data_IF_217211295193
#
_entry.id   IF_217211295193
#
_cell.length_a   1.000
_cell.length_b   1.000
_cell.length_c   1.000
_cell.angle_alpha   90.00
_cell.angle_beta   90.00
_cell.angle_gamma   90.00
#
_symmetry.space_group_name_H-M   'P 1'
#
loop_
_entity.id
_entity.type
_entity.pdbx_description
1 polymer ?
#
# COMPACT_ATOMS: atom_id res chain seq x y z
N UNK A 1 3.24 -11.97 -17.36
CA UNK A 1 3.34 -11.65 -15.76
C UNK A 1 3.83 -9.90 -16.41
N UNK A 2 2.43 -9.45 -16.16
CA UNK A 2 2.63 -7.72 -16.48
C UNK A 2 3.73 -7.37 -15.44
N UNK A 3 4.97 -6.40 -16.18
CA UNK A 3 5.86 -5.41 -15.29
C UNK A 3 5.18 -4.68 -13.91
N UNK A 4 4.25 -4.72 -14.05
CA UNK A 4 3.33 -3.80 -13.42
C UNK A 4 3.49 -4.32 -11.54
N UNK A 5 3.07 -5.64 -11.85
CA UNK A 5 3.02 -6.50 -10.61
C UNK A 5 3.99 -6.66 -9.76
N UNK A 6 5.19 -6.62 -10.98
CA UNK A 6 6.80 -6.99 -10.45
C UNK A 6 7.11 -5.64 -9.50
N UNK A 7 6.81 -4.40 -10.15
CA UNK A 7 7.29 -3.41 -9.62
C UNK A 7 6.37 -3.13 -8.14
N UNK A 8 5.39 -3.45 -8.36
CA UNK A 8 4.16 -3.30 -7.29
C UNK A 8 5.19 -4.15 -6.09
N UNK A 9 4.96 -5.21 -5.92
CA UNK A 9 5.68 -6.24 -5.38
C UNK A 9 7.28 -5.97 -4.84
N UNK A 10 8.20 -5.29 -5.47
CA UNK A 10 9.29 -5.22 -5.46
C UNK A 10 9.28 -4.05 -4.56
N UNK A 11 8.33 -2.92 -4.61
CA UNK A 11 8.13 -1.84 -3.55
C UNK A 11 7.58 -2.23 -2.35
N UNK A 12 6.89 -3.28 -1.93
CA UNK A 12 6.00 -3.45 -0.69
C UNK A 12 6.85 -4.44 -0.01
N UNK A 13 7.95 -5.39 -0.56
CA UNK A 13 9.06 -5.81 -0.05
C UNK A 13 10.02 -5.09 0.35
N UNK A 14 10.46 -3.49 0.08
CA UNK A 14 11.43 -2.88 0.46
C UNK A 14 11.03 -1.76 1.64
N UNK A 15 9.47 -1.94 1.43
CA UNK A 15 8.65 -1.04 2.60
C UNK A 15 8.99 -1.62 3.82
N UNK A 16 8.39 -2.78 4.00
CA UNK A 16 8.16 -4.52 4.64
C UNK A 16 9.83 -4.04 5.54
N UNK A 17 10.66 -4.34 4.57
CA UNK A 17 11.97 -4.71 4.82
C UNK A 17 12.54 -3.48 5.73
N UNK A 18 12.42 -1.58 5.13
CA UNK A 18 12.91 -0.87 5.79
C UNK A 18 11.45 -0.77 7.29
N UNK A 19 10.50 -1.27 7.45
CA UNK A 19 9.74 -1.04 8.33
C UNK A 19 10.76 -2.27 9.39
N UNK A 20 11.12 -3.54 8.88
CA UNK A 20 11.75 -4.65 9.75
C UNK A 20 12.79 -3.56 10.40
N UNK A 21 13.54 -3.33 9.97
CA UNK A 21 14.72 -2.47 10.27
C UNK A 21 15.17 -1.56 11.25
N UNK A 22 13.82 -0.36 11.36
CA UNK A 22 13.80 0.55 11.92
C UNK A 22 12.74 -0.41 13.44
N UNK A 23 11.94 -1.25 13.08
CA UNK A 23 11.43 -2.47 14.46
C UNK A 23 12.59 -2.33 14.96
N UNK A 24 13.60 -3.06 14.67
CA UNK A 24 15.06 -3.59 15.42
C UNK A 24 15.93 -2.61 15.85
N UNK A 25 15.75 -1.43 15.69
CA UNK A 25 16.51 -0.39 16.04
C UNK A 25 15.70 0.14 17.48
N UNK A 26 14.34 0.47 16.90
CA UNK A 26 13.89 1.05 18.07
C UNK A 26 12.82 0.18 19.16
N UNK A 27 12.44 -1.05 18.72
CA UNK A 27 11.69 -1.73 20.01
C UNK A 27 13.34 -2.47 20.63
N UNK A 28 14.25 -2.39 20.14
CA UNK A 28 15.41 -3.07 20.93
C UNK A 28 15.35 -4.97 21.03
N UNK A 29 15.25 -5.31 22.36
CA UNK A 29 15.23 -6.62 22.74
C UNK A 29 14.29 -7.37 23.03
N UNK A 30 13.47 -6.32 24.04
CA UNK A 30 12.37 -6.25 25.04
C UNK A 30 10.95 -4.99 24.65
N UNK A 31 10.52 -4.89 23.83
CA UNK A 31 10.09 -3.80 23.56
C UNK A 31 8.35 -3.43 22.84
N UNK A 32 7.75 -2.58 22.73
CA UNK A 32 6.39 -2.32 21.77
C UNK A 32 6.97 -1.10 21.11
N UNK A 33 6.39 -1.14 19.65
CA UNK A 33 6.38 0.02 19.19
C UNK A 33 5.98 0.56 18.33
N UNK A 34 5.03 1.84 17.96
CA UNK A 34 3.95 1.28 16.49
C UNK A 34 4.84 2.47 16.06
N UNK A 35 5.01 2.16 14.72
CA UNK A 35 5.37 3.43 13.68
C UNK A 35 4.67 3.25 12.21
N UNK A 36 4.47 4.56 12.15
CA UNK A 36 3.78 5.18 10.92
C UNK A 36 4.70 5.96 10.18
N UNK A 37 4.11 5.48 8.51
CA UNK A 37 5.58 6.08 7.40
C UNK A 37 4.78 7.57 7.12
N UNK A 38 5.32 8.34 6.57
CA UNK A 38 4.61 9.63 5.89
C UNK A 38 3.82 8.83 4.87
N UNK A 39 2.80 9.97 4.53
CA UNK A 39 2.31 9.56 3.19
C UNK A 39 3.20 9.70 1.82
N UNK A 40 3.20 8.96 0.92
CA UNK A 40 3.99 9.47 -0.24
C UNK A 40 3.01 9.02 -1.19
N UNK A 41 3.56 10.39 -2.27
CA UNK A 41 2.85 10.10 -3.54
C UNK A 41 3.53 9.00 -4.78
N UNK A 42 3.40 8.12 -4.94
CA UNK A 42 3.47 6.99 -5.91
C UNK A 42 2.54 7.73 -6.94
N UNK A 43 3.71 6.99 -8.40
CA UNK A 43 3.21 7.28 -9.64
C UNK A 43 2.51 5.49 -10.05
N UNK A 44 2.18 5.37 -10.74
CA UNK A 44 2.21 4.53 -11.22
C UNK A 44 3.13 4.62 -12.67
N UNK A 45 3.92 3.46 -12.78
CA UNK A 45 4.64 3.53 -13.62
C UNK A 45 4.59 2.59 -15.13
N UNK A 46 3.38 2.29 -14.58
CA UNK A 46 2.50 0.82 -15.28
C UNK A 46 2.11 1.43 -17.05
N UNK A 47 2.61 0.20 -17.82
CA UNK A 47 1.48 0.63 -19.12
C UNK A 47 0.40 -0.30 -18.81
N UNK A 48 -0.71 0.49 -19.23
CA UNK A 48 -1.79 -0.11 -19.80
C UNK A 48 -3.06 0.09 -18.79
N UNK A 49 -3.62 -1.01 -18.31
CA UNK A 49 -5.28 -0.32 -17.15
C UNK A 49 -4.72 -0.01 -15.97
N UNK A 50 -3.52 0.03 -15.35
CA UNK A 50 -3.01 0.53 -14.02
C UNK A 50 -2.85 1.65 -14.45
N UNK A 51 -1.89 2.31 -15.49
CA UNK A 51 -1.95 4.34 -15.27
C UNK A 51 -3.36 4.90 -15.50
N UNK A 52 -4.20 3.82 -16.57
CA UNK A 52 -5.87 4.51 -16.61
C UNK A 52 -6.53 4.42 -15.26
N UNK A 53 -6.18 3.69 -14.08
CA UNK A 53 -7.03 2.92 -13.36
C UNK A 53 -6.81 3.90 -11.95
N UNK A 54 -5.13 3.76 -12.20
CA UNK A 54 -4.80 4.54 -10.71
C UNK A 54 -3.83 5.24 -10.79
N UNK A 55 -3.48 5.69 -11.72
CA UNK A 55 -2.77 7.34 -11.94
C UNK A 55 -1.53 7.32 -10.89
N UNK A 56 -1.91 8.58 -10.07
CA UNK A 56 -1.15 8.74 -8.82
C UNK A 56 -1.96 8.80 -8.11
N UNK A 57 -1.16 7.75 -6.98
CA UNK A 57 -1.51 7.37 -5.27
C UNK A 57 -0.86 7.91 -4.62
N UNK A 58 -1.60 7.82 -3.63
CA UNK A 58 -1.10 8.13 -2.01
C UNK A 58 -0.82 6.61 -1.43
N UNK A 59 0.34 6.14 -0.51
CA UNK A 59 0.37 5.32 0.40
C UNK A 59 0.86 5.62 1.83
N UNK A 60 0.68 4.82 2.92
CA UNK A 60 1.41 4.69 4.05
C UNK A 60 1.04 3.54 4.91
N UNK A 61 2.21 3.27 5.75
CA UNK A 61 2.17 2.47 6.59
C UNK A 61 2.13 2.29 7.86
N UNK A 62 1.24 1.63 8.50
CA UNK A 62 1.46 1.35 10.01
C UNK A 62 2.17 0.13 10.70
N UNK A 63 2.32 0.18 11.30
CA UNK A 63 3.07 -1.07 11.74
C UNK A 63 3.23 -1.00 13.50
N UNK A 64 2.48 -1.94 13.79
CA UNK A 64 2.90 -2.52 15.27
C UNK A 64 3.57 -3.78 15.54
N UNK A 65 4.73 -3.37 16.56
CA UNK A 65 5.78 -4.09 16.55
C UNK A 65 5.91 -4.80 18.19
N UNK A 66 5.69 -5.56 18.16
CA UNK A 66 6.65 -6.38 19.84
C UNK A 66 7.86 -7.56 19.52
N UNK A 67 8.70 -7.12 20.25
CA UNK A 67 10.19 -7.59 19.99
C UNK A 67 10.14 -8.61 21.68
N UNK A 68 10.53 -9.69 21.33
CA UNK A 68 11.14 -10.75 22.17
C UNK A 68 12.37 -11.78 22.29
N UNK A 69 13.35 -10.75 22.93
CA UNK A 69 14.89 -11.61 22.27
C UNK A 69 14.93 -11.03 21.25
N UNK A 70 15.53 -11.85 20.13
CA UNK A 70 15.68 -11.95 18.77
C UNK A 70 14.66 -12.07 18.06
N UNK A 71 13.26 -12.29 18.28
CA UNK A 71 12.16 -12.19 17.70
C UNK A 71 11.15 -11.10 18.07
N UNK A 72 11.11 -11.03 16.62
CA UNK A 72 10.03 -10.17 16.36
C UNK A 72 8.65 -10.77 15.71
N UNK A 73 7.69 -9.66 16.12
CA UNK A 73 6.69 -9.70 15.13
C UNK A 73 5.83 -8.71 15.20
N UNK A 74 5.56 -8.35 13.74
CA UNK A 74 4.83 -7.00 13.29
C UNK A 74 3.39 -7.17 12.68
N UNK A 75 2.77 -6.53 13.07
CA UNK A 75 1.28 -6.19 12.11
C UNK A 75 1.28 -5.35 10.98
N UNK A 76 1.86 -5.15 10.14
CA UNK A 76 1.82 -3.88 8.80
C UNK A 76 0.71 -4.16 8.58
N UNK A 77 0.13 -2.58 8.38
CA UNK A 77 -0.90 -2.08 7.69
C UNK A 77 -0.47 -1.35 6.75
N UNK A 78 -0.98 -1.63 5.26
CA UNK A 78 -0.51 -0.87 4.13
C UNK A 78 -1.70 0.23 3.78
N UNK A 79 -1.93 0.99 4.05
CA UNK A 79 -3.14 1.93 3.22
C UNK A 79 -2.69 2.49 1.80
N UNK A 80 -3.75 2.77 1.33
CA UNK A 80 -3.47 3.30 -0.31
C UNK A 80 -4.47 3.60 -0.28
N UNK A 81 -4.67 5.05 -1.05
CA UNK A 81 -5.61 6.05 -1.40
C UNK A 81 -5.48 6.90 -2.67
N UNK A 82 -6.35 6.81 -3.43
CA UNK A 82 -6.35 7.56 -4.88
C UNK A 82 -7.57 8.01 -5.22
N UNK A 83 -7.64 9.58 -5.97
CA UNK A 83 -8.59 9.99 -6.05
C UNK A 83 -8.82 9.85 -8.04
N UNK A 84 -9.95 9.48 -7.73
CA UNK A 84 -10.02 9.40 -9.69
C UNK A 84 -10.62 10.59 -10.66
N UNK A 85 -9.98 11.26 -10.43
CA UNK A 85 -10.35 12.68 -10.98
C UNK A 85 -9.89 12.96 -12.53
N UNK A 86 -10.27 13.67 -13.56
CA UNK A 86 -10.12 13.94 -14.81
C UNK A 86 -9.28 15.64 -14.38
N UNK A 87 -8.47 15.51 -14.85
CA UNK A 87 -7.35 16.47 -15.01
C UNK A 87 -7.42 17.64 -16.70
N UNK A 88 -8.56 18.13 -16.66
CA UNK A 88 -8.76 18.62 -18.07
C UNK A 88 -7.59 19.44 -18.11
N UNK A 89 -6.27 19.43 -17.85
CA UNK A 89 -4.97 20.30 -18.59
C UNK A 89 -3.85 19.61 -18.20
N UNK A 90 -4.47 18.05 -18.33
CA UNK A 90 -3.52 16.90 -18.23
C UNK A 90 -4.29 16.09 -19.68
N UNK A 91 -2.59 16.49 -21.02
CA UNK A 91 -3.24 16.19 -22.26
C UNK A 91 -2.91 14.65 -22.50
N UNK A 92 -2.72 14.30 -21.22
CA UNK A 92 -2.01 12.25 -21.28
C UNK A 92 -3.74 11.76 -21.47
N UNK A 93 -4.33 11.76 -22.95
CA UNK A 93 -4.90 10.95 -23.06
C UNK A 93 -4.78 10.02 -24.54
N UNK A 94 -4.09 8.64 -23.49
CA UNK A 94 -3.62 7.90 -24.08
C UNK A 94 -4.70 6.52 -24.71
N UNK A 95 -5.98 6.98 -24.67
CA UNK A 95 -6.99 6.10 -25.22
C UNK A 95 -8.32 7.29 -26.14
N UNK A 96 -9.47 6.10 -26.27
CA UNK A 96 -10.36 7.05 -27.03
C UNK A 96 -10.97 8.27 -26.88
N UNK A 97 -10.47 8.52 -25.23
CA UNK A 97 -11.70 9.28 -24.61
C UNK A 97 -10.25 10.04 -24.18
N UNK A 98 -10.22 11.67 -23.87
CA UNK A 98 -9.28 12.40 -23.57
C UNK A 98 -9.99 12.65 -21.79
N UNK A 99 -9.03 12.93 -20.60
CA UNK A 99 -9.35 13.39 -19.56
C UNK A 99 -9.95 14.79 -19.72
N UNK A 100 -9.74 15.65 -20.61
CA UNK A 100 -10.62 17.17 -21.25
C UNK A 100 -12.05 16.46 -21.60
N UNK A 101 -12.39 15.49 -22.22
CA UNK A 101 -14.10 15.08 -22.38
C UNK A 101 -14.74 13.70 -21.34
N UNK A 102 -13.30 13.29 -20.76
CA UNK A 102 -14.51 13.04 -19.38
C UNK A 102 -14.50 14.01 -18.30
N UNK A 103 -13.93 14.85 -18.00
CA UNK A 103 -14.15 16.30 -17.50
C UNK A 103 -15.25 16.98 -17.63
N UNK A 104 -15.64 16.98 -18.69
CA UNK A 104 -17.12 17.66 -19.42
C UNK A 104 -17.99 16.95 -19.28
N UNK A 105 -17.89 15.22 -19.33
CA UNK A 105 -18.97 14.10 -18.93
C UNK A 105 -19.47 14.99 -17.40
N UNK A 106 -18.06 14.81 -16.43
CA UNK A 106 -18.09 15.04 -14.97
C UNK A 106 -18.94 16.37 -14.86
N UNK A 107 -19.14 17.55 -15.76
CA UNK A 107 -19.45 18.75 -15.44
C UNK A 107 -21.02 18.57 -15.74
N UNK A 108 -21.22 17.68 -16.78
CA UNK A 108 -22.71 17.58 -17.11
C UNK A 108 -23.19 16.65 -16.73
N UNK A 109 -22.87 16.19 -15.41
CA UNK A 109 -23.17 15.14 -14.23
C UNK A 109 -23.56 13.42 -14.41
N UNK A 110 -22.97 13.07 -16.38
CA UNK A 110 -23.06 12.09 -16.68
C UNK A 110 -21.58 11.02 -15.90
N UNK A 111 -20.53 11.52 -15.45
CA UNK A 111 -19.42 10.70 -15.04
C UNK A 111 -19.34 11.46 -13.60
N UNK A 112 -18.80 10.80 -13.12
CA UNK A 112 -18.65 11.15 -11.46
C UNK A 112 -16.66 11.07 -10.68
N UNK A 113 -16.21 11.97 -10.09
CA UNK A 113 -15.03 11.58 -10.19
C UNK A 113 -15.16 10.71 -8.34
N UNK A 114 -14.22 10.03 -8.47
CA UNK A 114 -14.30 8.60 -7.05
C UNK A 114 -12.96 8.30 -6.28
N UNK A 115 -13.04 8.66 -4.81
CA UNK A 115 -12.08 8.16 -4.06
C UNK A 115 -11.67 6.87 -4.04
N UNK A 116 -10.86 6.53 -4.21
CA UNK A 116 -10.59 4.77 -3.88
C UNK A 116 -9.26 4.80 -2.61
N UNK A 117 -9.62 4.20 -1.80
CA UNK A 117 -9.62 3.35 -0.93
C UNK A 117 -8.97 2.19 -0.22
N UNK A 118 -7.45 1.76 -0.05
CA UNK A 118 -7.61 0.36 0.11
C UNK A 118 -6.84 0.51 1.52
N UNK A 119 -6.86 -1.24 1.84
CA UNK A 119 -6.12 -1.16 3.73
C UNK A 119 -5.98 -2.62 3.47
N UNK A 120 -4.65 -3.45 3.54
CA UNK A 120 -4.79 -4.52 4.08
C UNK A 120 -3.26 -4.70 5.55
N UNK A 121 -3.79 -5.82 6.45
CA UNK A 121 -2.67 -5.95 7.08
C UNK A 121 -1.91 -7.18 6.86
N UNK A 122 -0.78 -7.37 7.09
CA UNK A 122 -0.55 -8.57 7.18
C UNK A 122 0.48 -8.80 8.47
N UNK A 123 0.81 -9.72 8.78
CA UNK A 123 1.64 -10.23 10.04
C UNK A 123 2.81 -10.90 9.89
N UNK A 124 4.06 -10.70 10.40
CA UNK A 124 5.40 -11.17 9.59
C UNK A 124 6.03 -11.07 11.18
N UNK A 125 6.60 -12.06 10.65
CA UNK A 125 7.61 -13.07 12.08
C UNK A 125 8.91 -13.34 11.81
N UNK A 126 10.02 -12.82 12.51
CA UNK A 126 11.18 -12.79 12.13
C UNK A 126 12.39 -13.12 12.60
N UNK A 127 13.22 -13.32 12.98
CA UNK A 127 14.34 -13.28 13.62
C UNK A 127 15.58 -11.69 13.74
N UNK A 128 16.32 -10.96 14.59
CA UNK A 128 16.52 -10.08 14.42
C UNK A 128 18.03 -9.92 12.93
N UNK A 129 18.07 -9.02 12.14
CA UNK A 129 18.69 -9.10 10.79
C UNK A 129 18.37 -9.95 9.91
N UNK A 130 17.19 -11.05 10.22
CA UNK A 130 16.85 -11.51 8.65
C UNK A 130 15.53 -10.78 8.28
N UNK A 131 15.48 -10.55 7.17
CA UNK A 131 14.68 -10.15 6.11
C UNK A 131 13.45 -10.99 5.35
N UNK A 132 12.48 -10.90 4.44
CA UNK A 132 11.41 -11.08 4.28
C UNK A 132 11.72 -12.16 2.92
N UNK A 133 13.65 -11.49 2.03
CA UNK A 133 13.62 -12.42 1.53
C UNK A 133 14.87 -13.77 1.90
N UNK A 134 14.62 -13.38 3.28
CA UNK A 134 16.17 -14.48 3.59
C UNK A 134 15.87 -14.88 5.39
N UNK A 135 14.22 -15.59 5.74
CA UNK A 135 13.59 -16.11 6.64
C UNK A 135 13.00 -15.25 7.65
N UNK A 136 12.37 -14.10 6.95
CA UNK A 136 11.20 -13.73 7.82
C UNK A 136 9.84 -14.55 7.39
N UNK A 137 9.28 -15.00 8.09
CA UNK A 137 7.61 -15.72 7.66
C UNK A 137 6.81 -14.73 8.10
N UNK A 138 6.00 -14.23 6.66
CA UNK A 138 4.79 -13.71 6.43
C UNK A 138 3.37 -14.99 7.03
N UNK A 139 2.96 -14.78 7.85
CA UNK A 139 1.87 -15.25 8.26
C UNK A 139 0.64 -14.98 7.80
N UNK A 140 -0.11 -16.46 7.44
CA UNK A 140 -1.53 -16.04 6.45
C UNK A 140 -2.21 -15.15 7.33
N UNK A 141 -2.82 -13.69 6.76
CA UNK A 141 -3.78 -12.78 7.28
C UNK A 141 -4.89 -13.70 8.38
N UNK A 142 -5.12 -13.33 9.51
CA UNK A 142 -6.12 -13.94 10.63
C UNK A 142 -7.84 -12.65 9.34
N UNK A 143 -8.34 -13.40 9.05
CA UNK A 143 -9.49 -12.65 8.54
C UNK A 143 -10.04 -12.80 9.84
N UNK A 144 -10.16 -12.08 10.30
CA UNK A 144 -11.74 -11.28 11.38
C UNK A 144 -12.73 -10.86 10.71
N UNK A 145 -13.46 -11.50 10.07
CA UNK A 145 -14.36 -11.33 9.48
C UNK A 145 -15.24 -10.33 10.80
N UNK A 146 -15.62 -9.14 10.28
CA UNK A 146 -16.49 -7.79 11.24
C UNK A 146 -17.81 -8.69 11.71
N UNK A 147 -18.65 -9.49 10.36
CA UNK A 147 -19.57 -9.30 10.41
C UNK A 147 -19.81 -10.81 11.59
N UNK A 148 -18.97 -11.43 11.93
CA UNK A 148 -18.50 -12.55 13.45
C UNK A 148 -18.19 -12.13 14.38
N UNK A 149 -18.37 -10.81 15.19
CA UNK A 149 -17.75 -10.29 16.08
C UNK A 149 -19.21 -9.80 17.06
N UNK A 150 -20.48 -9.95 16.80
CA UNK A 150 -21.58 -10.39 17.68
C UNK A 150 -22.04 -11.55 17.94
N UNK A 151 -21.87 -12.07 18.59
CA UNK A 151 -22.86 -13.16 19.29
C UNK A 151 -22.16 -12.82 20.76
#
# INVERSE_FOLDING_TARGET
>A
MNNDSANANAHLIRELNDAMNYAEQLAGSYGKVTMVTTQEASASNGSGNWLFAVGRYRTWAVADVVACGDKYYMDWTFNFRDVYDWDMNNGLGGGWVSDREMGLLHRYGVAREYEMVGSQTISIKWERGKRVNAGAEILPPSFKDPRRSSK
#
